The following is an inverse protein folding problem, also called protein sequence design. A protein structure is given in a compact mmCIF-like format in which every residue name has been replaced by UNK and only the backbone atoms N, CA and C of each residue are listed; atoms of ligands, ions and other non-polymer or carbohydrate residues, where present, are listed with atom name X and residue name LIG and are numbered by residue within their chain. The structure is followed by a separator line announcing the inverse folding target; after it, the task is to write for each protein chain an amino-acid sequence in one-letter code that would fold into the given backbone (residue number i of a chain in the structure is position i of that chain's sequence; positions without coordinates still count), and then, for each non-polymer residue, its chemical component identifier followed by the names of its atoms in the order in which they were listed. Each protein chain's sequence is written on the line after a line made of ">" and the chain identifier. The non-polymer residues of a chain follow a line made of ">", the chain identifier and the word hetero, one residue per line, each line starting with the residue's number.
data_IF_238010729616
#
_entry.id   IF_238010729616
#
_cell.length_a   1.000
_cell.length_b   1.000
_cell.length_c   1.000
_cell.angle_alpha   90.00
_cell.angle_beta   90.00
_cell.angle_gamma   90.00
#
_symmetry.space_group_name_H-M   'P 1'
#
loop_
_entity.id
_entity.type
_entity.pdbx_description
1 polymer ?
#
# COMPACT_ATOMS: atom_id res chain seq x y z
N UNK A 1 18.69 -7.55 -11.80
CA UNK A 1 18.03 -7.63 -10.32
C UNK A 1 17.06 -6.90 -9.61
N UNK A 2 16.03 -7.29 -9.46
CA UNK A 2 15.08 -6.26 -8.93
C UNK A 2 15.35 -6.51 -7.32
N UNK A 3 15.93 -5.53 -6.51
CA UNK A 3 16.81 -5.31 -4.83
C UNK A 3 15.16 -5.15 -4.70
N UNK A 4 14.19 -4.90 -5.01
CA UNK A 4 12.75 -4.23 -4.02
C UNK A 4 12.18 -5.18 -3.53
N UNK A 5 12.78 -6.10 -2.53
CA UNK A 5 11.57 -7.04 -1.51
C UNK A 5 11.03 -6.42 -1.02
N UNK A 6 9.27 -6.61 -0.98
CA UNK A 6 8.02 -5.87 -0.42
C UNK A 6 7.83 -7.13 0.01
N UNK A 7 7.28 -6.62 1.67
CA UNK A 7 6.77 -7.50 2.42
C UNK A 7 5.49 -6.98 3.12
N UNK A 8 4.80 -7.60 2.85
CA UNK A 8 3.01 -7.07 3.12
C UNK A 8 2.72 -7.32 4.57
N UNK A 9 1.68 -6.86 5.35
CA UNK A 9 1.42 -7.11 6.16
C UNK A 9 -0.28 -6.51 6.18
N UNK A 10 -0.87 -7.70 5.76
CA UNK A 10 -2.27 -8.32 5.51
C UNK A 10 -2.97 -8.52 7.25
N UNK A 11 -3.78 -8.68 7.36
CA UNK A 11 -4.82 -9.14 8.62
C UNK A 11 -4.64 -10.54 8.13
N UNK A 12 -3.55 -10.99 8.87
CA UNK A 12 -3.75 -12.66 8.84
C UNK A 12 -2.38 -13.46 8.38
N UNK A 13 -1.46 -12.84 7.00
CA UNK A 13 -0.12 -13.13 6.94
C UNK A 13 0.40 -12.44 6.24
N UNK A 14 1.62 -12.18 6.81
CA UNK A 14 3.01 -12.01 6.83
C UNK A 14 3.90 -12.29 5.83
N UNK A 15 3.53 -12.11 4.30
CA UNK A 15 3.68 -12.31 3.16
C UNK A 15 4.72 -11.49 2.14
N UNK A 16 6.01 -11.84 1.65
CA UNK A 16 6.94 -10.96 1.22
C UNK A 16 6.86 -11.69 -0.18
N UNK A 17 7.07 -10.43 -0.81
CA UNK A 17 7.48 -10.32 -2.78
C UNK A 17 8.25 -9.51 -2.99
N UNK A 18 8.16 -9.37 -4.61
CA UNK A 18 8.73 -7.98 -5.47
C UNK A 18 8.05 -7.32 -5.62
N UNK A 19 8.38 -6.21 -6.22
CA UNK A 19 7.39 -5.53 -7.09
C UNK A 19 8.19 -5.80 -8.66
N UNK A 20 6.30 -6.31 -9.18
CA UNK A 20 6.56 -6.45 -10.60
C UNK A 20 6.39 -5.53 -11.27
N UNK A 21 5.45 -4.18 -11.07
CA UNK A 21 5.55 -2.67 -11.67
C UNK A 21 5.19 -2.50 -10.20
N UNK A 22 6.02 -0.66 -10.70
CA UNK A 22 5.60 0.68 -10.17
C UNK A 22 5.45 1.31 -10.49
N UNK A 23 5.24 1.24 -12.08
CA UNK A 23 4.89 2.79 -12.96
C UNK A 23 3.91 3.49 -12.86
N UNK A 24 2.41 3.05 -12.29
CA UNK A 24 1.29 3.79 -12.11
C UNK A 24 1.46 4.69 -11.25
N UNK A 25 0.41 5.88 -11.59
CA UNK A 25 1.13 7.16 -10.37
C UNK A 25 0.56 6.57 -8.90
N UNK A 26 -0.77 6.01 -9.16
CA UNK A 26 -0.81 5.27 -7.90
C UNK A 26 -1.04 4.41 -7.28
N UNK A 27 -0.59 3.34 -7.71
CA UNK A 27 -0.69 2.36 -7.81
C UNK A 27 0.87 1.35 -7.86
N UNK A 28 0.59 0.48 -7.45
CA UNK A 28 1.86 -0.48 -7.82
C UNK A 28 1.24 -2.21 -7.56
N UNK A 29 2.17 -3.13 -8.05
CA UNK A 29 1.84 -3.99 -8.15
C UNK A 29 3.00 -4.91 -7.70
N UNK A 30 2.21 -6.16 -7.00
CA UNK A 30 3.35 -7.23 -6.48
C UNK A 30 3.17 -8.70 -6.69
N UNK A 31 4.02 -9.32 -6.14
CA UNK A 31 3.86 -11.32 -5.78
C UNK A 31 3.50 -11.45 -5.29
N UNK A 32 3.73 -10.50 -3.51
CA UNK A 32 3.13 -10.60 -2.30
C UNK A 32 1.85 -11.00 -2.40
N UNK A 33 1.79 -12.10 -1.74
CA UNK A 33 -0.27 -12.72 -1.50
C UNK A 33 -0.33 -11.69 -0.47
N UNK A 34 -2.20 -11.38 -1.47
CA UNK A 34 -2.94 -10.86 -0.80
C UNK A 34 -4.32 -11.46 -0.70
N UNK A 35 -5.52 -12.04 0.49
CA UNK A 35 -6.40 -12.43 -0.24
C UNK A 35 -7.66 -12.05 0.39
N UNK A 36 -8.69 -12.34 0.69
CA UNK A 36 -9.43 -12.18 1.21
C UNK A 36 -9.63 -11.92 2.53
N UNK A 37 -9.56 -10.50 3.06
CA UNK A 37 -9.53 -10.02 4.38
C UNK A 37 -8.65 -9.33 4.40
N UNK A 38 -7.32 -9.09 3.49
CA UNK A 38 -6.36 -8.19 3.86
C UNK A 38 -6.86 -6.83 3.37
N UNK A 39 -7.67 -6.67 2.63
CA UNK A 39 -8.15 -5.44 1.82
C UNK A 39 -7.92 -4.10 3.05
N UNK A 40 -7.11 -3.25 2.55
CA UNK A 40 -6.71 -2.07 3.64
C UNK A 40 -5.13 -2.06 4.69
N UNK A 41 -4.79 -3.57 4.40
CA UNK A 41 -3.89 -3.69 5.12
C UNK A 41 -2.47 -3.24 4.62
N UNK A 42 -1.76 -2.89 5.53
CA UNK A 42 -0.33 -2.15 4.73
C UNK A 42 0.84 -3.11 4.13
N UNK A 43 1.01 -2.20 3.20
CA UNK A 43 2.42 -2.95 2.80
C UNK A 43 3.98 -2.26 2.62
N UNK A 44 4.59 -2.96 3.36
CA UNK A 44 5.76 -3.11 3.56
C UNK A 44 6.80 -2.70 2.33
N UNK A 45 8.27 -1.83 2.74
CA UNK A 45 9.16 -1.92 1.86
C UNK A 45 10.65 -2.64 2.72
N UNK A 46 11.07 -3.68 2.58
CA UNK A 46 12.38 -4.42 3.65
C UNK A 46 11.57 -3.70 5.33
N UNK A 47 10.09 -4.41 5.67
CA UNK A 47 9.43 -4.35 6.75
C UNK A 47 9.75 -2.90 7.46
N UNK A 48 10.15 -2.36 6.98
CA UNK A 48 10.58 -0.94 7.44
C UNK A 48 9.91 0.50 6.93
N UNK A 49 9.67 0.67 5.58
CA UNK A 49 8.81 1.35 4.89
C UNK A 49 7.65 1.01 4.74
N UNK A 50 6.61 1.62 5.09
CA UNK A 50 5.14 1.68 4.57
C UNK A 50 5.11 2.16 3.24
N UNK A 51 4.45 1.68 1.93
CA UNK A 51 4.78 2.06 0.51
C UNK A 51 3.44 2.40 -0.16
N UNK A 52 2.51 1.47 1.01
CA UNK A 52 1.03 1.36 0.30
C UNK A 52 0.21 0.48 1.53
N UNK A 53 -0.92 0.23 0.61
CA UNK A 53 -2.25 -0.44 1.05
C UNK A 53 -2.86 -1.43 0.13
N UNK A 54 -3.02 -2.53 0.44
CA UNK A 54 -3.59 -3.57 -0.26
C UNK A 54 -5.07 -3.12 -0.57
N UNK A 55 -5.11 -3.45 -2.35
CA UNK A 55 -6.38 -3.06 -2.92
C UNK A 55 -7.28 -4.50 -3.16
N UNK A 56 -5.88 -5.21 -3.47
CA UNK A 56 -7.18 -6.51 -3.91
C UNK A 56 -6.11 -7.34 -4.86
N UNK A 57 -6.49 -9.01 -5.30
CA UNK A 57 -5.40 -9.51 -5.86
C UNK A 57 -5.91 -10.10 -7.61
N UNK A 58 -5.18 -10.08 -8.08
CA UNK A 58 -5.30 -10.43 -9.92
C UNK A 58 -4.45 -12.17 -9.27
N UNK A 59 -4.29 -12.94 -10.56
CA UNK A 59 -4.38 -14.22 -10.95
C UNK A 59 -2.90 -14.15 -10.37
N UNK A 60 -2.02 -13.37 -10.61
CA UNK A 60 -0.59 -13.48 -10.76
C UNK A 60 -0.05 -12.31 -10.16
N UNK A 61 -0.47 -11.63 -10.04
CA UNK A 61 0.21 -10.16 -9.55
C UNK A 61 -0.92 -9.76 -8.37
N UNK A 62 -0.43 -8.97 -7.03
CA UNK A 62 -1.58 -7.80 -6.27
C UNK A 62 -1.36 -6.58 -6.76
N UNK A 63 -2.63 -6.03 -6.17
CA UNK A 63 -2.58 -4.44 -6.44
C UNK A 63 -2.93 -3.97 -5.18
N UNK A 64 -1.90 -3.07 -5.09
CA UNK A 64 -1.75 -1.91 -4.02
C UNK A 64 -1.89 -0.33 -4.07
N UNK A 65 -2.54 0.18 -3.28
CA UNK A 65 -2.49 1.66 -3.21
C UNK A 65 -0.99 2.69 -2.89
N UNK A 66 -0.63 3.43 -4.04
CA UNK A 66 0.52 3.85 -3.27
C UNK A 66 0.17 5.18 -2.15
N UNK A 67 1.03 4.68 -0.66
CA UNK A 67 0.71 5.54 0.16
C UNK A 67 0.93 6.71 -0.04
N UNK A 68 2.09 7.19 -1.00
CA UNK A 68 2.19 8.81 -1.34
C UNK A 68 0.92 9.33 -2.35
N UNK A 69 0.07 8.65 -2.86
CA UNK A 69 -0.63 9.14 -3.73
C UNK A 69 -1.91 9.45 -2.77
N UNK A 70 -1.98 8.34 -1.53
CA UNK A 70 -3.22 8.37 -0.24
C UNK A 70 -2.62 10.18 0.18
N UNK A 71 -1.50 10.32 0.78
CA UNK A 71 -0.94 11.79 1.08
C UNK A 71 -1.36 12.79 0.08
N UNK A 72 -0.98 12.80 -1.00
CA UNK A 72 -1.07 13.96 -1.62
C UNK A 72 -2.91 14.08 -2.11
N UNK A 73 -3.66 13.09 -2.31
CA UNK A 73 -5.20 13.49 -1.88
C UNK A 73 -5.72 14.44 -0.96
N UNK A 74 -4.90 13.82 0.10
CA UNK A 74 -5.10 14.51 1.69
C UNK A 74 -4.76 15.95 1.79
N UNK A 75 -3.48 15.81 1.38
CA UNK A 75 -3.42 17.67 0.84
C UNK A 75 -3.21 18.63 -0.12
N UNK A 76 -4.46 17.71 -0.67
CA UNK A 76 -4.96 18.63 -2.21
C UNK A 76 -6.52 19.06 -1.45
N UNK A 77 -6.90 18.56 -0.35
CA UNK A 77 -8.20 19.03 0.38
C UNK A 77 -7.46 19.95 1.13
N UNK A 78 -8.91 20.91 0.60
CA UNK A 78 -8.36 22.88 1.16
C UNK A 78 -9.48 22.48 3.27
N UNK A 79 -10.11 21.02 2.86
CA UNK A 79 -10.96 21.19 4.55
C UNK A 79 -10.54 19.18 4.51
N UNK A 80 -9.69 18.72 4.16
CA UNK A 80 -9.61 16.96 4.24
C UNK A 80 -10.73 16.82 5.68
N UNK A 81 -11.69 17.55 6.28
CA UNK A 81 -12.32 17.29 7.79
C UNK A 81 -13.57 17.74 7.63
N UNK A 82 -13.99 17.17 6.65
CA UNK A 82 -15.67 17.11 7.63
C UNK A 82 -15.93 16.77 8.22
N UNK A 83 -15.51 17.28 9.58
CA UNK A 83 -15.33 16.58 11.11
C UNK A 83 -15.12 14.86 11.26
N UNK A 84 -13.88 14.43 11.11
CA UNK A 84 -13.23 13.42 11.24
C UNK A 84 -11.79 13.21 11.15
N UNK A 85 -11.07 13.90 10.67
CA UNK A 85 -9.93 13.36 11.07
C UNK A 85 -8.36 14.46 10.97
N UNK A 86 -8.42 14.61 12.40
CA UNK A 86 -7.18 15.98 12.02
C UNK A 86 -5.90 15.70 12.22
N UNK A 87 -5.01 15.77 11.40
CA UNK A 87 -3.73 14.88 11.59
C UNK A 87 -2.81 15.83 12.44
N UNK A 88 -2.83 14.85 13.80
CA UNK A 88 -2.00 15.24 14.38
C UNK A 88 -0.13 14.50 14.49
N UNK A 89 0.29 15.81 14.89
CA UNK A 89 2.07 15.57 14.70
C UNK A 89 2.45 15.07 15.98
N UNK A 90 2.18 13.96 16.47
CA UNK A 90 2.44 13.82 17.67
C UNK A 90 3.59 12.57 17.73
#
# INVERSE_FOLDING_TARGET
>A
MPTDTSCQLGYENHRCGFITDNTPPTRFYSTALSGGGDSGGPAFQNDTKLVGLVRGGGPFTYEYIKFSAVQAEIAAQSNPVGKGLAVTNN
#
